data_IF_707066734033
#
_entry.id   IF_707066734033
#
_cell.length_a   1.000
_cell.length_b   1.000
_cell.length_c   1.000
_cell.angle_alpha   90.00
_cell.angle_beta   90.00
_cell.angle_gamma   90.00
#
_symmetry.space_group_name_H-M   'P 1'
#
loop_
_entity.id
_entity.type
_entity.pdbx_description
1 polymer ?
#
# COMPACT_ATOMS: atom_id res chain seq x y z
N UNK A 1 -6.23 34.23 -31.05
CA UNK A 1 -5.20 34.40 -29.86
C UNK A 1 -4.43 32.60 -29.41
N UNK A 2 -3.56 32.67 -29.09
CA UNK A 2 -2.81 31.32 -28.76
C UNK A 2 -2.95 31.30 -27.03
N UNK A 3 -3.26 29.76 -26.61
CA UNK A 3 -3.36 29.22 -25.75
C UNK A 3 -2.28 29.79 -24.67
N UNK A 4 -1.06 30.02 -25.27
CA UNK A 4 -0.15 29.80 -24.54
C UNK A 4 0.11 31.89 -24.24
N UNK A 5 -0.39 32.51 -24.19
CA UNK A 5 -0.85 34.34 -24.10
C UNK A 5 -1.98 34.72 -23.28
N UNK A 6 -2.20 33.70 -22.48
CA UNK A 6 -3.17 33.24 -21.46
C UNK A 6 -2.27 33.52 -20.17
N UNK A 7 -2.53 35.01 -19.45
CA UNK A 7 -2.32 35.37 -17.80
C UNK A 7 -1.56 33.69 -16.88
N UNK A 8 -0.72 33.94 -16.44
CA UNK A 8 -0.49 32.77 -15.96
C UNK A 8 -1.28 32.05 -14.53
N UNK A 9 -2.10 32.91 -14.32
CA UNK A 9 -3.39 32.53 -13.38
C UNK A 9 -4.91 32.26 -14.15
N UNK A 10 -4.90 32.08 -15.47
CA UNK A 10 -5.91 31.27 -16.10
C UNK A 10 -5.54 29.99 -16.45
N UNK A 11 -4.20 30.21 -16.92
CA UNK A 11 -2.98 28.59 -17.27
C UNK A 11 -3.20 27.55 -16.05
N UNK A 12 -3.06 28.25 -14.64
CA UNK A 12 -3.19 27.75 -13.28
C UNK A 12 -4.16 26.59 -13.36
N UNK A 13 -5.55 27.60 -13.22
CA UNK A 13 -7.12 27.65 -12.99
C UNK A 13 -7.52 26.20 -14.48
N UNK A 14 -6.78 26.55 -15.48
CA UNK A 14 -7.05 25.35 -16.33
C UNK A 14 -6.41 24.31 -15.75
N UNK A 15 -5.00 24.04 -15.77
CA UNK A 15 -4.55 22.42 -15.24
C UNK A 15 -4.81 22.49 -13.81
N UNK A 16 -5.45 22.99 -12.93
CA UNK A 16 -6.47 22.38 -11.69
C UNK A 16 -7.37 21.84 -12.26
N UNK A 17 -8.22 22.22 -13.24
CA UNK A 17 -9.51 22.15 -13.92
C UNK A 17 -9.23 20.30 -14.38
N UNK A 18 -8.18 20.50 -15.10
CA UNK A 18 -7.89 19.09 -15.77
C UNK A 18 -7.48 18.16 -14.69
N UNK A 19 -6.73 18.35 -13.86
CA UNK A 19 -6.24 17.63 -12.83
C UNK A 19 -5.15 16.62 -12.54
N UNK A 20 -4.97 15.65 -11.92
CA UNK A 20 -3.80 15.04 -11.77
C UNK A 20 -4.11 13.66 -12.57
N UNK A 21 -4.92 13.24 -12.59
CA UNK A 21 -5.42 12.36 -13.62
C UNK A 21 -5.72 12.39 -15.38
N UNK A 22 -6.02 13.44 -15.29
CA UNK A 22 -5.56 13.58 -17.39
C UNK A 22 -4.25 13.33 -17.22
N UNK A 23 -2.92 13.77 -16.60
CA UNK A 23 -2.01 13.88 -17.50
C UNK A 23 -1.40 12.55 -16.73
N UNK A 24 -1.89 11.80 -15.83
CA UNK A 24 -1.50 10.28 -15.56
C UNK A 24 -1.85 9.60 -16.59
N UNK A 25 -2.99 9.95 -17.24
CA UNK A 25 -3.52 9.06 -18.54
C UNK A 25 -2.57 9.79 -19.62
N UNK A 26 -2.21 10.92 -19.40
CA UNK A 26 -1.26 11.21 -21.14
C UNK A 26 0.08 12.56 -20.92
N UNK A 27 0.99 11.22 -20.30
CA UNK A 27 2.12 12.20 -19.87
C UNK A 27 2.81 13.09 -21.49
N UNK A 28 2.03 13.23 -22.67
CA UNK A 28 2.71 13.78 -23.23
C UNK A 28 1.93 15.31 -23.45
N UNK A 29 0.85 15.41 -22.33
CA UNK A 29 0.47 16.93 -22.32
C UNK A 29 1.21 17.36 -21.60
N UNK A 30 2.54 16.95 -20.56
CA UNK A 30 3.39 17.33 -19.93
C UNK A 30 4.35 18.58 -20.89
N UNK A 31 4.54 18.23 -21.82
CA UNK A 31 5.67 18.13 -22.56
C UNK A 31 5.56 18.62 -24.24
N UNK A 32 4.13 19.52 -24.00
CA UNK A 32 3.59 20.53 -25.08
C UNK A 32 4.73 22.08 -25.40
N UNK A 33 5.04 22.38 -24.22
CA UNK A 33 5.74 23.50 -24.19
C UNK A 33 6.74 24.03 -22.78
N UNK A 34 7.73 24.97 -22.60
CA UNK A 34 8.24 24.83 -20.89
C UNK A 34 7.62 25.62 -20.30
N UNK A 35 6.45 26.42 -20.56
CA UNK A 35 5.34 27.40 -19.74
C UNK A 35 4.18 26.33 -19.69
N UNK A 36 4.22 25.62 -20.30
CA UNK A 36 2.78 24.59 -20.24
C UNK A 36 3.37 23.82 -18.96
N UNK A 37 4.75 23.16 -18.96
CA UNK A 37 4.89 22.05 -18.16
C UNK A 37 5.59 22.65 -16.79
N UNK A 38 5.75 23.84 -16.66
CA UNK A 38 5.64 24.45 -15.23
C UNK A 38 4.46 23.95 -14.86
N UNK A 39 3.43 25.09 -15.15
CA UNK A 39 1.90 24.32 -14.90
C UNK A 39 1.30 23.11 -14.42
N UNK A 40 1.59 22.63 -15.54
CA UNK A 40 1.08 21.29 -15.70
C UNK A 40 1.47 20.67 -14.89
N UNK A 41 2.61 20.54 -14.45
CA UNK A 41 3.55 19.78 -13.17
C UNK A 41 2.90 19.88 -11.76
N UNK A 42 3.13 21.29 -11.71
CA UNK A 42 2.19 21.41 -9.82
C UNK A 42 0.70 20.84 -10.74
N UNK A 43 0.27 20.98 -11.21
CA UNK A 43 -0.97 20.37 -11.04
C UNK A 43 -1.11 18.49 -11.29
N UNK A 44 0.10 18.26 -11.99
CA UNK A 44 0.35 16.48 -11.93
C UNK A 44 0.56 16.45 -10.25
N UNK A 45 1.47 16.91 -9.67
CA UNK A 45 1.81 16.90 -8.49
C UNK A 45 1.16 17.22 -7.25
N UNK A 46 -0.19 17.51 -7.30
CA UNK A 46 -1.03 17.64 -6.44
C UNK A 46 -1.52 16.85 -5.88
N UNK A 47 -2.14 15.03 -7.08
CA UNK A 47 -2.32 13.86 -6.35
C UNK A 47 -1.70 12.83 -7.22
N UNK A 48 -0.24 12.51 -6.26
CA UNK A 48 0.93 11.49 -6.56
C UNK A 48 0.05 10.44 -6.11
N UNK A 49 0.38 9.33 -7.25
CA UNK A 49 -0.04 7.84 -7.03
C UNK A 49 1.50 7.42 -7.46
N UNK A 50 1.47 6.41 -5.86
CA UNK A 50 3.32 6.20 -5.96
C UNK A 50 2.58 4.37 -5.95
N UNK A 51 3.48 3.56 -6.69
CA UNK A 51 3.47 1.92 -6.11
C UNK A 51 5.05 1.92 -5.78
N UNK A 52 4.85 0.75 -5.31
CA UNK A 52 6.53 0.35 -4.19
C UNK A 52 7.77 0.18 -4.99
N UNK A 53 7.67 0.02 -6.74
CA UNK A 53 8.81 0.25 -7.62
C UNK A 53 8.66 1.93 -7.52
N UNK A 54 7.78 2.30 -8.03
CA UNK A 54 7.77 3.80 -7.94
C UNK A 54 8.44 4.70 -7.06
N UNK A 55 8.03 4.67 -5.59
CA UNK A 55 8.58 5.30 -4.64
C UNK A 55 9.90 4.88 -4.20
N UNK A 56 10.11 3.32 -4.74
CA UNK A 56 12.05 3.14 -4.95
C UNK A 56 12.64 3.59 -5.39
N UNK A 57 11.53 3.78 -6.90
CA UNK A 57 12.95 4.35 -8.04
C UNK A 57 12.92 6.26 -7.82
N UNK A 58 11.69 6.73 -7.18
CA UNK A 58 12.18 7.76 -6.69
C UNK A 58 13.09 8.20 -5.62
N UNK A 59 12.83 6.90 -4.84
CA UNK A 59 13.97 6.80 -3.68
C UNK A 59 15.56 7.17 -3.90
N UNK A 60 15.41 6.04 -5.05
CA UNK A 60 17.08 5.52 -5.59
C UNK A 60 17.41 6.67 -6.77
N UNK A 61 16.76 7.62 -7.19
CA UNK A 61 17.29 8.10 -7.56
C UNK A 61 18.13 9.86 -7.49
N UNK A 62 19.26 9.79 -8.49
CA UNK A 62 20.28 11.06 -7.84
C UNK A 62 19.48 12.34 -8.13
N UNK A 63 18.11 12.24 -9.06
CA UNK A 63 17.03 13.45 -9.16
C UNK A 63 16.26 13.97 -8.17
N UNK A 64 16.01 13.10 -6.77
CA UNK A 64 15.46 13.34 -5.48
C UNK A 64 15.33 15.10 -5.43
N UNK A 65 16.64 15.38 -5.35
CA UNK A 65 16.85 16.46 -4.91
C UNK A 65 16.84 17.85 -5.61
N UNK A 66 16.65 17.54 -6.80
CA UNK A 66 15.85 18.26 -7.57
C UNK A 66 13.98 18.21 -7.81
N UNK A 67 13.32 16.92 -7.80
CA UNK A 67 11.81 16.54 -7.99
C UNK A 67 11.42 17.17 -6.56
N UNK A 68 12.21 16.76 -5.31
CA UNK A 68 11.10 16.62 -4.36
C UNK A 68 11.12 18.05 -3.93
N UNK A 69 11.58 19.81 -4.13
CA UNK A 69 11.08 20.96 -3.75
C UNK A 69 9.80 20.94 -4.35
N UNK A 70 9.39 20.25 -5.73
CA UNK A 70 8.45 21.06 -6.20
C UNK A 70 6.76 19.72 -5.59
N UNK A 71 7.16 18.20 -5.53
CA UNK A 71 6.33 17.58 -4.89
C UNK A 71 6.06 18.27 -3.26
N UNK A 72 7.09 18.68 -2.78
CA UNK A 72 6.96 19.01 -0.95
C UNK A 72 6.18 20.22 -1.37
N UNK A 73 5.77 21.51 -2.36
CA UNK A 73 4.98 22.66 -2.24
C UNK A 73 3.44 22.21 -3.40
N UNK A 74 3.66 21.35 -3.56
CA UNK A 74 1.92 21.10 -4.23
C UNK A 74 1.36 20.08 -3.90
N UNK A 75 2.36 18.91 -3.34
CA UNK A 75 1.32 17.51 -2.56
C UNK A 75 0.00 18.10 -2.32
N UNK A 76 -0.72 17.63 -2.36
CA UNK A 76 -2.65 17.00 -1.67
C UNK A 76 -2.79 15.91 -1.67
N UNK A 77 -2.90 15.09 -2.23
CA UNK A 77 -3.26 13.77 -1.90
C UNK A 77 -1.69 12.90 -2.74
N UNK A 78 -1.45 11.79 -1.66
CA UNK A 78 -0.90 10.48 -1.25
C UNK A 78 -1.01 9.28 -1.45
N UNK A 79 -1.01 8.48 -2.71
CA UNK A 79 -1.88 7.49 -2.70
C UNK A 79 -0.29 6.20 -2.68
N UNK A 80 -0.39 5.38 -1.63
CA UNK A 80 0.79 4.91 -2.11
C UNK A 80 0.32 2.86 -1.88
N UNK A 81 0.57 2.56 -2.97
CA UNK A 81 0.07 1.31 -3.64
C UNK A 81 1.16 0.24 -3.15
N UNK A 82 1.09 -1.00 -2.49
CA UNK A 82 2.30 -1.82 -1.61
C UNK A 82 1.96 -2.80 -2.77
N UNK A 83 1.90 -3.07 -3.63
CA UNK A 83 2.39 -4.21 -4.76
C UNK A 83 3.89 -4.95 -4.85
N UNK A 84 3.60 -6.40 -4.69
CA UNK A 84 5.09 -6.69 -4.82
C UNK A 84 5.16 -7.85 -3.88
N UNK A 85 4.43 -8.45 -2.82
CA UNK A 85 4.16 -9.76 -2.90
C UNK A 85 4.04 -11.03 -3.76
N UNK A 86 2.88 -10.57 -4.75
CA UNK A 86 2.59 -11.50 -5.99
C UNK A 86 3.66 -12.25 -6.78
N UNK A 87 4.81 -11.19 -6.83
CA UNK A 87 6.06 -11.85 -8.24
C UNK A 87 6.97 -12.48 -7.50
N UNK A 88 6.94 -12.37 -5.60
CA UNK A 88 8.20 -12.80 -5.23
C UNK A 88 8.85 -14.43 -5.72
N UNK A 89 7.92 -15.27 -6.57
CA UNK A 89 7.60 -16.45 -6.99
C UNK A 89 8.78 -16.30 -8.34
N UNK A 90 8.83 -14.64 -9.06
CA UNK A 90 9.46 -14.79 -10.05
C UNK A 90 10.70 -14.32 -10.15
N UNK A 91 11.19 -13.82 -8.98
CA UNK A 91 12.61 -13.91 -8.40
C UNK A 91 13.20 -14.98 -9.33
N UNK A 92 14.55 -14.80 -10.49
CA UNK A 92 15.04 -15.76 -11.02
C UNK A 92 16.27 -16.57 -9.96
N UNK A 93 16.30 -17.49 -9.10
CA UNK A 93 17.33 -17.71 -8.36
C UNK A 93 18.68 -17.60 -9.31
N UNK A 94 18.95 -16.40 -8.89
CA UNK A 94 20.41 -16.43 -9.42
C UNK A 94 21.69 -17.28 -9.20
N UNK A 95 21.53 -18.73 -9.42
CA UNK A 95 22.10 -19.48 -8.96
C UNK A 95 22.34 -20.84 -9.81
N UNK A 96 23.49 -20.30 -11.01
CA UNK A 96 23.75 -20.94 -11.78
C UNK A 96 24.57 -22.25 -10.88
N UNK A 97 23.76 -23.34 -10.91
CA UNK A 97 24.40 -24.50 -10.00
C UNK A 97 23.67 -25.03 -11.83
N UNK A 98 25.82 -25.85 -11.89
CA UNK A 98 25.43 -27.08 -13.12
C UNK A 98 25.16 -27.78 -13.16
N UNK A 99 23.76 -27.85 -13.91
CA UNK A 99 22.73 -28.98 -14.51
C UNK A 99 23.81 -30.19 -14.21
N UNK A 100 23.88 -31.50 -13.56
CA UNK A 100 24.10 -32.83 -13.80
C UNK A 100 23.84 -33.35 -12.45
N UNK A 101 22.12 -34.05 -13.31
CA UNK A 101 21.65 -35.32 -12.15
C UNK A 101 20.21 -34.87 -12.35
N UNK A 102 19.74 -35.92 -12.81
CA UNK A 102 17.95 -36.41 -12.80
C UNK A 102 17.98 -37.17 -10.96
N UNK A 103 16.87 -36.07 -10.53
CA UNK A 103 16.41 -36.06 -9.35
C UNK A 103 14.99 -35.15 -9.67
N UNK A 104 13.92 -35.87 -9.52
CA UNK A 104 12.15 -35.47 -9.30
C UNK A 104 12.13 -34.74 -7.98
N UNK A 105 13.16 -33.99 -7.28
CA UNK A 105 12.84 -33.85 -5.98
C UNK A 105 12.64 -32.31 -6.52
N UNK A 106 11.13 -31.79 -6.01
CA UNK A 106 10.65 -30.39 -5.96
C UNK A 106 11.66 -29.75 -5.14
N UNK A 107 12.37 -28.39 -5.84
CA UNK A 107 13.23 -27.94 -4.76
C UNK A 107 12.18 -27.53 -3.15
N UNK A 108 12.38 -28.17 -2.11
CA UNK A 108 12.39 -27.64 -0.64
C UNK A 108 12.51 -26.05 -0.62
N UNK A 109 11.36 -25.49 -0.60
CA UNK A 109 11.38 -24.17 0.12
C UNK A 109 11.77 -23.75 1.28
N UNK A 110 13.32 -23.34 1.37
CA UNK A 110 13.86 -22.82 2.40
C UNK A 110 13.15 -22.13 3.16
N UNK A 111 12.84 -22.22 4.41
CA UNK A 111 11.90 -21.05 5.22
C UNK A 111 12.72 -20.32 5.72
N UNK A 112 14.13 -20.24 5.91
CA UNK A 112 14.67 -19.57 6.04
C UNK A 112 15.11 -18.58 5.11
N UNK A 113 15.25 -18.52 4.01
CA UNK A 113 14.95 -17.95 2.60
C UNK A 113 13.77 -17.16 2.61
N UNK A 114 12.92 -17.86 3.02
CA UNK A 114 11.51 -16.42 2.35
C UNK A 114 11.50 -15.43 3.77
N UNK A 115 11.65 -16.06 4.67
CA UNK A 115 11.76 -15.22 6.07
C UNK A 115 13.40 -13.99 6.19
N UNK A 116 14.06 -14.35 5.40
CA UNK A 116 15.43 -13.16 5.33
C UNK A 116 14.78 -12.27 4.17
N UNK A 117 14.53 -12.33 3.02
CA UNK A 117 13.75 -12.04 1.78
C UNK A 117 13.16 -10.99 2.25
N UNK A 118 11.88 -11.50 3.17
CA UNK A 118 10.76 -10.62 4.05
C UNK A 118 11.54 -9.52 4.83
N UNK A 119 12.20 -9.81 5.27
CA UNK A 119 12.99 -9.11 6.47
C UNK A 119 14.03 -8.29 5.53
N UNK A 120 14.63 -8.24 4.83
CA UNK A 120 15.12 -7.34 3.54
C UNK A 120 14.11 -6.49 2.57
N UNK A 121 13.32 -7.14 2.40
CA UNK A 121 12.15 -6.00 1.89
C UNK A 121 11.16 -5.36 2.99
N UNK A 122 11.12 -5.42 3.97
CA UNK A 122 10.44 -4.51 5.18
C UNK A 122 11.61 -3.70 5.60
N UNK A 123 12.42 -3.67 5.73
CA UNK A 123 13.87 -2.69 5.59
C UNK A 123 13.72 -1.56 4.59
N UNK A 124 13.73 -2.16 3.83
CA UNK A 124 14.06 -1.24 2.46
C UNK A 124 12.70 -0.46 2.29
N UNK A 125 11.84 -0.32 2.63
CA UNK A 125 10.36 -0.20 2.72
C UNK A 125 10.22 0.81 3.86
N UNK A 126 10.70 0.33 4.74
CA UNK A 126 10.65 1.26 6.31
C UNK A 126 11.75 2.56 5.67
N UNK A 127 12.92 2.27 4.98
CA UNK A 127 13.48 3.39 4.67
C UNK A 127 12.59 4.26 3.97
N UNK A 128 12.25 4.15 2.99
CA UNK A 128 11.24 4.37 1.67
C UNK A 128 10.41 5.31 2.51
N UNK A 129 9.57 4.42 3.14
CA UNK A 129 8.52 4.97 3.91
C UNK A 129 8.99 6.24 4.98
N UNK A 130 9.95 5.97 5.38
CA UNK A 130 10.51 7.25 6.33
C UNK A 130 10.92 8.56 5.91
N UNK A 131 11.85 8.21 4.73
CA UNK A 131 12.07 8.75 3.60
C UNK A 131 10.57 9.80 3.10
N UNK A 132 9.52 9.68 2.91
CA UNK A 132 8.34 9.72 2.31
C UNK A 132 7.50 10.46 3.38
N UNK A 133 7.85 10.09 4.61
CA UNK A 133 7.11 11.09 6.10
C UNK A 133 7.89 12.36 5.99
N UNK A 134 8.88 12.57 6.23
CA UNK A 134 10.18 13.62 5.60
C UNK A 134 9.68 14.26 4.57
N UNK A 135 9.22 14.26 3.43
CA UNK A 135 8.74 14.84 2.04
C UNK A 135 7.37 15.48 2.51
N UNK A 136 6.69 14.64 3.13
CA UNK A 136 5.28 14.66 3.43
C UNK A 136 5.46 15.75 4.92
N UNK A 137 5.79 15.65 5.58
CA UNK A 137 5.94 16.79 6.68
C UNK A 137 6.28 17.98 6.27
N UNK A 138 7.00 17.74 5.12
CA UNK A 138 7.87 19.01 4.87
C UNK A 138 6.67 19.87 3.86
N UNK A 139 5.51 18.79 3.28
CA UNK A 139 4.25 19.57 2.40
C UNK A 139 2.92 20.17 3.02
N UNK A 140 2.72 21.37 3.24
CA UNK A 140 1.92 22.58 4.03
C UNK A 140 0.32 21.61 3.90
N UNK A 141 0.45 21.16 2.36
CA UNK A 141 -0.67 21.09 1.44
C UNK A 141 -0.82 19.85 1.42
N UNK A 142 -0.04 19.00 1.82
CA UNK A 142 -0.51 17.75 1.93
C UNK A 142 -1.68 16.99 3.31
N UNK A 143 -2.74 17.05 2.72
CA UNK A 143 -4.02 16.54 3.35
C UNK A 143 -4.60 14.97 3.62
N UNK A 144 -3.93 14.18 2.58
CA UNK A 144 -4.95 13.06 2.11
C UNK A 144 -3.66 12.09 2.17
N UNK A 145 -3.92 10.87 3.00
CA UNK A 145 -2.22 9.90 2.57
C UNK A 145 -3.76 8.86 2.75
N UNK A 146 -3.22 7.71 1.60
CA UNK A 146 -3.78 6.77 1.26
C UNK A 146 -2.94 5.43 1.42
N UNK A 147 -2.74 4.44 2.04
CA UNK A 147 -2.05 3.03 2.02
C UNK A 147 -3.00 1.59 1.68
N UNK A 148 -2.71 1.61 0.58
CA UNK A 148 -3.16 0.40 0.20
C UNK A 148 -2.45 -0.58 -0.13
N UNK A 149 -2.66 -1.79 1.28
CA UNK A 149 -2.20 -3.10 1.06
C UNK A 149 -3.12 -4.14 0.50
N UNK A 150 -2.56 -4.08 -0.66
CA UNK A 150 -3.26 -5.39 -1.68
C UNK A 150 -2.48 -6.71 -1.69
N UNK A 151 -3.06 -7.60 -0.93
CA UNK A 151 -2.98 -8.43 -1.25
C UNK A 151 -3.75 -9.22 -2.66
N UNK A 152 -3.56 -9.25 -3.93
CA UNK A 152 -4.27 -9.93 -5.25
C UNK A 152 -4.28 -11.04 -4.88
N UNK A 153 -5.54 -11.52 -4.53
CA UNK A 153 -5.54 -13.07 -4.56
C UNK A 153 -5.22 -13.61 -6.53
N UNK A 154 -3.73 -14.49 -5.91
CA UNK A 154 -3.71 -15.45 -7.58
C UNK A 154 -5.41 -16.03 -7.92
N UNK A 155 -5.88 -15.26 -8.92
CA UNK A 155 -6.88 -16.06 -9.92
C UNK A 155 -6.66 -17.25 -10.31
N UNK A 156 -6.64 -17.83 -10.12
CA UNK A 156 -6.50 -19.15 -10.91
C UNK A 156 -7.76 -18.90 -11.95
N UNK A 157 -7.24 -18.60 -13.17
CA UNK A 157 -8.11 -17.84 -13.99
C UNK A 157 -8.44 -19.17 -14.78
N UNK A 158 -9.66 -20.47 -14.63
CA UNK A 158 -10.06 -21.67 -15.05
C UNK A 158 -11.11 -22.41 -14.28
N UNK A 159 -11.06 -22.11 -13.15
CA UNK A 159 -12.09 -23.53 -12.22
C UNK A 159 -12.94 -22.88 -11.40
N UNK A 160 -13.97 -23.60 -11.23
CA UNK A 160 -15.35 -22.96 -10.28
C UNK A 160 -15.78 -22.23 -8.99
N UNK A 161 -16.60 -21.29 -9.43
CA UNK A 161 -16.65 -20.52 -8.33
C UNK A 161 -16.99 -20.99 -6.95
N UNK A 162 -17.24 -22.27 -6.76
CA UNK A 162 -17.54 -23.12 -5.63
C UNK A 162 -16.21 -23.54 -5.01
N UNK A 163 -15.23 -23.96 -5.54
CA UNK A 163 -13.76 -24.38 -5.22
C UNK A 163 -12.73 -23.27 -5.33
N UNK A 164 -12.68 -22.25 -4.13
CA UNK A 164 -11.20 -21.26 -3.56
C UNK A 164 -10.72 -22.23 -3.17
N UNK A 165 -9.39 -22.33 -3.86
CA UNK A 165 -8.12 -23.35 -3.11
C UNK A 165 -7.47 -22.99 -2.15
N UNK A 166 -7.97 -22.00 -1.42
CA UNK A 166 -8.17 -21.50 -0.36
C UNK A 166 -8.14 -23.28 1.37
N UNK A 167 -8.83 -23.82 0.59
CA UNK A 167 -8.89 -25.02 1.83
C UNK A 167 -7.89 -26.29 1.06
N UNK A 168 -7.32 -25.97 0.08
CA UNK A 168 -6.03 -26.92 -0.37
C UNK A 168 -4.64 -26.36 0.13
N UNK A 169 -4.45 -25.03 -0.16
CA UNK A 169 -3.60 -24.63 0.61
C UNK A 169 -3.36 -24.71 2.04
N UNK A 170 -2.09 -25.40 1.88
CA UNK A 170 -1.85 -26.28 3.24
C UNK A 170 -0.44 -24.85 3.42
N UNK A 171 -1.14 -24.24 4.36
CA UNK A 171 -0.59 -22.43 4.37
C UNK A 171 1.20 -22.67 4.61
N UNK A 172 1.90 -22.69 3.76
CA UNK A 172 3.39 -22.90 3.36
C UNK A 172 3.85 -22.23 4.49
N UNK A 173 3.46 -21.61 5.37
CA UNK A 173 4.03 -20.42 6.14
C UNK A 173 3.89 -20.65 8.05
N UNK A 174 4.38 -21.86 8.98
CA UNK A 174 4.20 -20.89 10.26
C UNK A 174 4.33 -19.69 10.77
N UNK A 175 3.47 -18.52 9.72
CA UNK A 175 4.10 -17.50 10.93
C UNK A 175 4.21 -16.56 11.71
N UNK A 176 4.73 -17.24 12.75
CA UNK A 176 4.70 -16.30 13.89
C UNK A 176 4.05 -14.96 13.55
N UNK A 177 2.91 -14.48 13.45
CA UNK A 177 2.26 -13.26 13.92
C UNK A 177 1.07 -12.98 12.40
N UNK A 178 1.53 -13.94 11.04
CA UNK A 178 0.55 -13.99 10.00
C UNK A 178 0.69 -12.20 9.42
N UNK A 179 -0.40 -12.27 8.59
CA UNK A 179 -0.86 -11.37 8.00
C UNK A 179 -1.59 -10.09 9.15
N UNK A 180 -1.58 -10.48 10.25
CA UNK A 180 -2.44 -9.93 11.32
C UNK A 180 -1.35 -8.60 11.80
N UNK A 181 -0.03 -9.21 12.11
CA UNK A 181 1.22 -8.41 12.45
C UNK A 181 1.92 -7.84 11.50
N UNK A 182 1.79 -7.64 10.13
CA UNK A 182 1.90 -7.18 8.63
C UNK A 182 0.78 -5.78 9.41
N UNK A 183 -0.55 -5.94 9.35
CA UNK A 183 -1.23 -4.89 9.44
C UNK A 183 -0.87 -4.60 10.67
N UNK A 184 -0.49 -4.76 11.83
CA UNK A 184 -0.51 -4.12 12.88
C UNK A 184 0.86 -3.81 12.68
N UNK A 185 2.25 -3.92 12.30
CA UNK A 185 2.93 -2.96 11.91
C UNK A 185 2.80 -1.89 11.15
N UNK A 186 2.16 -1.75 9.87
CA UNK A 186 1.51 -1.02 9.04
C UNK A 186 0.78 -0.14 10.05
N UNK A 187 -0.14 0.06 10.50
CA UNK A 187 -0.91 0.52 11.31
C UNK A 187 -0.07 1.45 12.37
N UNK A 188 1.21 0.72 13.07
CA UNK A 188 1.76 1.35 14.03
C UNK A 188 2.93 2.96 13.38
N UNK A 189 3.23 2.11 11.88
CA UNK A 189 3.78 3.05 11.36
C UNK A 189 3.43 4.33 10.67
N UNK A 190 1.86 4.04 10.50
CA UNK A 190 0.94 5.11 10.09
C UNK A 190 0.48 6.05 11.02
N UNK A 191 0.30 5.35 12.47
CA UNK A 191 0.42 6.55 13.40
C UNK A 191 1.76 6.78 13.73
N UNK A 192 2.67 6.94 13.82
CA UNK A 192 4.12 7.40 13.59
C UNK A 192 4.31 8.36 12.95
N UNK A 193 3.93 7.88 11.27
CA UNK A 193 3.75 9.16 10.39
C UNK A 193 2.73 10.52 10.62
N UNK A 194 1.87 10.15 11.16
CA UNK A 194 0.85 10.75 11.69
C UNK A 194 1.54 12.00 12.44
N UNK A 195 2.16 11.86 13.41
CA UNK A 195 2.60 12.76 14.47
C UNK A 195 3.67 13.40 13.47
N UNK A 196 4.24 13.18 12.60
CA UNK A 196 5.31 14.01 11.36
C UNK A 196 4.05 15.10 10.75
N UNK A 197 2.59 15.09 10.64
CA UNK A 197 1.94 15.61 9.84
C UNK A 197 1.88 17.14 10.37
N UNK A 198 1.94 18.16 9.52
CA UNK A 198 1.43 19.55 10.01
C UNK A 198 -0.24 19.78 10.56
N UNK A 199 -1.19 19.07 9.46
CA UNK A 199 -2.73 19.10 9.26
C UNK A 199 -2.81 18.04 8.85
N UNK A 200 -3.08 16.78 9.06
CA UNK A 200 -3.82 15.92 8.43
C UNK A 200 -5.40 15.74 8.53
N UNK A 201 -5.84 15.45 7.18
CA UNK A 201 -7.33 15.56 7.36
C UNK A 201 -7.65 14.13 7.78
N UNK A 202 -7.33 13.32 6.83
CA UNK A 202 -7.16 11.61 7.05
C UNK A 202 -6.23 11.14 7.13
N UNK A 203 -5.62 9.85 7.45
CA UNK A 203 -4.83 9.31 6.62
C UNK A 203 -5.45 7.73 6.65
N UNK A 204 -5.40 6.83 5.95
CA UNK A 204 -6.69 5.97 5.93
C UNK A 204 -5.78 4.76 5.19
N UNK A 205 -5.68 3.93 5.66
CA UNK A 205 -4.99 2.05 5.14
C UNK A 205 -6.60 0.96 4.97
N UNK A 206 -5.91 0.78 3.47
CA UNK A 206 -7.34 0.14 3.08
C UNK A 206 -6.47 -1.22 3.57
N UNK A 207 -7.55 -2.32 3.49
CA UNK A 207 -7.15 -3.96 3.48
C UNK A 207 -8.38 -4.22 3.52
N UNK A 208 -8.09 -5.79 3.18
CA UNK A 208 -9.29 -6.41 2.72
C UNK A 208 -9.30 -7.65 3.90
N UNK A 209 -10.20 -7.99 4.02
CA UNK A 209 -10.96 -8.71 4.85
C UNK A 209 -10.94 -10.35 4.15
N UNK A 210 -10.29 -11.82 4.94
CA UNK A 210 -10.29 -13.04 4.47
C UNK A 210 -11.24 -13.49 5.30
N UNK A 211 -12.33 -14.72 4.95
CA UNK A 211 -12.00 -15.16 3.16
C UNK A 211 -13.20 -14.27 2.68
N UNK A 212 -14.01 -13.14 2.81
CA UNK A 212 -15.49 -12.48 2.37
C UNK A 212 -14.67 -11.48 1.22
N UNK A 213 -13.32 -11.17 0.93
CA UNK A 213 -12.61 -10.11 0.17
C UNK A 213 -13.23 -8.88 0.53
N UNK A 214 -13.65 -8.78 1.75
CA UNK A 214 -14.73 -7.07 2.45
C UNK A 214 -13.93 -6.14 2.36
N UNK A 215 -13.85 -4.74 1.48
CA UNK A 215 -12.65 -4.21 2.16
C UNK A 215 -13.27 -3.24 3.26
N UNK A 216 -12.27 -2.99 4.12
CA UNK A 216 -12.16 -2.47 5.23
C UNK A 216 -10.95 -0.49 5.30
N UNK A 217 -11.59 -0.23 5.56
CA UNK A 217 -10.80 0.81 5.75
C UNK A 217 -10.46 1.08 7.30
N UNK A 218 -9.28 1.52 7.93
CA UNK A 218 -8.97 2.42 9.32
C UNK A 218 -8.27 3.48 9.12
N UNK A 219 -8.71 4.55 9.88
CA UNK A 219 -8.70 6.02 9.95
C UNK A 219 -7.62 5.68 11.21
N UNK A 220 -6.43 6.54 10.94
CA UNK A 220 -5.38 6.38 11.94
C UNK A 220 -5.92 7.50 12.84
N UNK A 221 -6.54 8.66 12.59
CA UNK A 221 -7.12 9.93 12.92
C UNK A 221 -7.52 9.45 14.25
N UNK A 222 -9.05 8.76 13.69
CA UNK A 222 -9.82 8.49 15.04
C UNK A 222 -9.89 6.98 15.42
N UNK A 223 -8.77 6.24 15.05
CA UNK A 223 -8.98 4.67 15.27
C UNK A 223 -10.12 3.87 14.65
N UNK A 224 -10.69 3.97 13.80
CA UNK A 224 -11.98 3.72 13.49
C UNK A 224 -11.80 3.03 12.64
N UNK A 225 -12.30 1.67 12.29
CA UNK A 225 -12.28 0.48 11.48
C UNK A 225 -14.46 0.63 10.40
N UNK A 226 -13.78 1.07 9.30
CA UNK A 226 -15.42 1.46 8.48
C UNK A 226 -15.36 0.12 7.58
N UNK A 227 -16.65 -0.45 7.10
CA UNK A 227 -16.51 -1.59 6.04
C UNK A 227 -17.07 -0.73 5.16
N UNK A 228 -16.22 -0.59 3.41
CA UNK A 228 -16.39 0.00 2.13
C UNK A 228 -16.80 -0.88 1.46
N UNK A 229 -18.31 -0.49 0.42
CA UNK A 229 -18.74 -1.10 -0.23
C UNK A 229 -17.87 -0.77 -1.56
N UNK A 230 -18.24 -1.76 -2.63
CA UNK A 230 -16.89 -2.30 -3.87
C UNK A 230 -17.12 -1.17 -4.93
N UNK A 231 -18.05 -0.18 -4.51
CA UNK A 231 -18.09 1.11 -5.44
C UNK A 231 -18.49 2.17 -4.95
N UNK A 232 -17.87 2.39 -3.67
CA UNK A 232 -17.92 3.69 -2.67
C UNK A 232 -16.41 4.52 -3.08
N UNK A 233 -16.68 5.64 -2.74
CA UNK A 233 -15.83 6.89 -3.11
C UNK A 233 -14.70 6.82 -1.51
N UNK A 234 -13.57 6.96 -2.02
CA UNK A 234 -12.28 6.67 -1.20
C UNK A 234 -12.37 7.60 0.54
N UNK A 235 -13.46 8.11 0.08
CA UNK A 235 -13.29 9.99 0.64
C UNK A 235 -14.31 9.95 1.79
N UNK A 236 -15.58 8.72 1.35
CA UNK A 236 -16.77 8.34 1.81
C UNK A 236 -16.64 7.62 3.38
N UNK A 237 -17.53 8.07 4.89
CA UNK A 237 -17.11 7.67 5.98
C UNK A 237 -17.81 6.39 6.07
N UNK A 238 -18.17 5.73 4.87
CA UNK A 238 -18.68 4.55 4.70
C UNK A 238 -19.62 4.01 6.25
N UNK A 239 -19.38 2.43 6.66
CA UNK A 239 -20.55 2.06 7.73
C UNK A 239 -19.30 1.70 8.89
N UNK A 240 -19.37 2.39 9.98
CA UNK A 240 -18.64 2.37 11.21
C UNK A 240 -18.49 0.85 11.45
N UNK A 241 -17.62 0.11 11.82
CA UNK A 241 -17.51 -1.74 12.61
C UNK A 241 -17.77 -1.17 14.01
N UNK A 242 -18.91 -1.62 14.77
CA UNK A 242 -18.36 -1.45 16.43
C UNK A 242 -18.05 -3.00 15.95
N UNK A 243 -16.53 -2.65 16.48
CA UNK A 243 -16.05 -3.95 17.42
C UNK A 243 -16.72 -3.93 18.32
N UNK A 244 -18.07 -4.94 18.71
CA UNK A 244 -18.27 -5.63 19.86
C UNK A 244 -16.83 -5.94 20.77
N UNK A 245 -16.38 -5.14 21.94
CA UNK A 245 -15.12 -5.28 22.56
C UNK A 245 -15.39 -6.34 23.52
N UNK A 246 -16.64 -7.05 23.91
CA UNK A 246 -17.04 -7.94 24.95
C UNK A 246 -17.34 -9.17 24.64
N UNK A 247 -16.29 -9.86 24.06
CA UNK A 247 -16.28 -11.23 23.69
C UNK A 247 -15.28 -12.01 24.01
N UNK A 248 -14.52 -11.23 25.40
CA UNK A 248 -13.88 -12.12 25.89
C UNK A 248 -14.65 -13.44 26.34
N UNK A 249 -14.89 -14.24 25.31
CA UNK A 249 -15.06 -15.74 25.58
C UNK A 249 -14.36 -15.99 27.15
N UNK A 250 -14.60 -16.32 28.27
CA UNK A 250 -14.50 -16.95 29.50
C UNK A 250 -14.52 -18.72 29.22
N UNK A 251 -13.39 -18.98 28.67
CA UNK A 251 -13.30 -20.21 28.50
C UNK A 251 -13.10 -20.78 29.88
N UNK A 252 -14.30 -21.30 30.28
CA UNK A 252 -14.55 -21.95 31.25
C UNK A 252 -14.18 -23.39 31.65
N UNK A 253 -12.64 -23.33 32.44
CA UNK A 253 -11.72 -23.68 33.04
C UNK A 253 -12.71 -25.25 33.65
N UNK A 254 -13.28 -26.42 32.97
CA UNK A 254 -13.93 -27.28 32.90
C UNK A 254 -13.00 -28.10 33.56
N UNK A 255 -12.97 -27.88 35.13
CA UNK A 255 -12.38 -29.16 35.61
C UNK A 255 -12.39 -30.84 35.13
N UNK A 256 -10.95 -31.18 34.54
CA UNK A 256 -10.94 -32.54 34.75
C UNK A 256 -10.76 -32.98 36.23
N UNK A 257 -11.21 -33.23 36.65
CA UNK A 257 -11.16 -34.55 37.90
C UNK A 257 -11.21 -35.59 37.15
N UNK A 258 -9.55 -35.80 37.72
CA UNK A 258 -9.26 -37.62 37.50
C UNK A 258 -9.23 -37.84 38.90
N UNK A 259 -10.23 -39.06 38.77
CA UNK A 259 -10.95 -39.78 39.29
C UNK A 259 -10.05 -41.34 39.49
N UNK A 260 -8.81 -41.24 40.68
CA UNK A 260 -7.72 -42.51 40.76
C UNK A 260 -8.66 -43.13 41.05
N UNK A 261 -9.25 -44.30 40.68
CA UNK A 261 -9.88 -45.64 41.09
C UNK A 261 -8.10 -46.63 40.71
N UNK A 262 -7.92 -47.56 41.54
CA UNK A 262 -7.38 -48.41 41.60
C UNK A 262 -5.62 -48.05 41.90
#
# INVERSE_FOLDING_TARGET
MALLELPPEILMQIMDYVGSSYFRQNLGCLTVCKQWFTFARTAYFKDLQLSQNSLQRLMSSHDVERGLPLVRNSLEILDLELKGFEDWRSIPESGSYSQDANVLDAPSWDWDHGLALRLAWTRVLDIDLARLAIIAKESPRLRVFTLEGGARQLSLSNESPLTTSATHSSACWPTEGGFLKLKADIEDQAKAFVAHMASPRFIRILTHTLPQLEMRSFDVLTGKCMRLADNMAWEDDGEIIEEDSDSESEILDDGFSTSSDE
#
